data_IF_376953184909
#
_entry.id   IF_376953184909
#
_cell.length_a   1.000
_cell.length_b   1.000
_cell.length_c   1.000
_cell.angle_alpha   90.00
_cell.angle_beta   90.00
_cell.angle_gamma   90.00
#
_symmetry.space_group_name_H-M   'P 1'
#
loop_
_entity.id
_entity.type
_entity.pdbx_description
1 polymer ?
#
# COMPACT_ATOMS: atom_id res chain seq x y z
N UNK A 1 3.37 -7.39 23.73
CA UNK A 1 4.57 -6.39 23.54
C UNK A 1 4.10 -4.93 23.34
N UNK A 2 3.18 -5.40 21.89
CA UNK A 2 3.08 -3.79 21.58
C UNK A 2 2.19 -2.71 22.32
N UNK A 3 1.08 -3.24 23.59
CA UNK A 3 0.32 -2.28 24.16
C UNK A 3 1.47 -1.70 25.27
N UNK A 4 1.83 -2.45 26.04
CA UNK A 4 3.00 -1.99 26.90
C UNK A 4 4.10 -1.04 26.01
N UNK A 5 4.53 -1.02 25.36
CA UNK A 5 5.59 0.31 24.39
C UNK A 5 4.55 1.71 24.32
N UNK A 6 3.18 0.86 23.47
CA UNK A 6 2.29 2.24 22.82
C UNK A 6 1.82 3.14 24.51
N UNK A 7 1.52 2.85 25.80
CA UNK A 7 1.42 3.02 26.57
C UNK A 7 2.39 4.00 27.29
N UNK A 8 3.67 3.42 27.05
CA UNK A 8 4.93 4.32 27.67
C UNK A 8 5.02 5.30 26.41
N UNK A 9 5.17 5.44 25.55
CA UNK A 9 4.37 6.61 24.34
C UNK A 9 3.87 7.25 24.73
N UNK A 10 3.24 7.63 25.57
CA UNK A 10 1.53 8.11 25.82
C UNK A 10 0.43 7.77 24.71
N UNK A 11 0.75 6.95 23.67
CA UNK A 11 -0.40 6.80 23.06
C UNK A 11 -1.57 5.56 22.98
N UNK A 12 -2.92 5.96 23.03
CA UNK A 12 -4.01 5.58 23.81
C UNK A 12 -3.75 4.61 23.24
N UNK A 13 -4.31 3.29 24.35
CA UNK A 13 -4.41 2.07 24.23
C UNK A 13 -6.25 1.63 24.93
N UNK A 14 -6.44 1.10 24.03
CA UNK A 14 -7.88 0.26 24.20
C UNK A 14 -7.65 -0.95 25.20
N UNK A 15 -8.55 -1.11 26.13
CA UNK A 15 -9.22 -2.54 27.20
C UNK A 15 -10.11 -3.25 26.37
N UNK A 16 -10.87 -2.61 25.09
CA UNK A 16 -11.90 -3.59 24.66
C UNK A 16 -11.49 -4.93 23.86
N UNK A 17 -12.49 -5.52 23.81
CA UNK A 17 -12.45 -6.80 23.13
C UNK A 17 -11.99 -6.14 21.64
N UNK A 18 -10.90 -7.26 20.89
CA UNK A 18 -10.89 -6.91 19.84
C UNK A 18 -11.97 -7.74 18.53
N UNK A 19 -12.80 -7.29 17.66
CA UNK A 19 -13.90 -7.74 16.78
C UNK A 19 -12.91 -8.76 15.86
N UNK A 20 -13.83 -9.76 15.41
CA UNK A 20 -12.92 -10.76 14.49
C UNK A 20 -12.81 -9.91 12.78
N UNK A 21 -13.34 -8.88 12.78
CA UNK A 21 -13.22 -7.55 11.54
C UNK A 21 -11.76 -7.16 11.72
N UNK A 22 -11.50 -6.96 13.44
CA UNK A 22 -10.39 -6.30 13.26
C UNK A 22 -8.71 -7.13 13.43
N UNK A 23 -9.09 -8.48 13.81
CA UNK A 23 -8.47 -9.48 13.49
C UNK A 23 -7.88 -9.65 11.86
N UNK A 24 -8.80 -9.93 11.07
CA UNK A 24 -9.03 -10.62 9.79
C UNK A 24 -8.43 -9.14 9.01
N UNK A 25 -8.66 -7.52 9.23
CA UNK A 25 -7.74 -6.57 8.70
C UNK A 25 -5.85 -6.70 8.94
N UNK A 26 -6.01 -6.62 10.70
CA UNK A 26 -4.09 -6.57 11.13
C UNK A 26 -4.24 -8.07 10.22
N UNK A 27 -4.72 -9.43 10.20
CA UNK A 27 -3.84 -10.32 9.47
C UNK A 27 -3.76 -10.22 7.72
N UNK A 28 -4.71 -9.62 7.23
CA UNK A 28 -4.32 -9.07 5.63
C UNK A 28 -3.24 -7.70 5.40
N UNK A 29 -3.42 -6.67 6.58
CA UNK A 29 -2.62 -5.60 6.29
C UNK A 29 -1.37 -6.62 6.95
N UNK A 30 -1.01 -7.08 7.66
CA UNK A 30 0.17 -8.10 7.72
C UNK A 30 0.74 -8.94 6.76
N UNK A 31 0.01 -9.57 6.22
CA UNK A 31 0.35 -10.50 4.96
C UNK A 31 0.82 -9.28 3.81
N UNK A 32 0.35 -8.34 3.70
CA UNK A 32 0.88 -7.80 2.71
C UNK A 32 1.96 -6.80 3.32
N UNK A 33 2.32 -6.65 4.20
CA UNK A 33 3.96 -5.63 4.61
C UNK A 33 4.80 -6.76 4.62
N UNK A 34 4.69 -8.40 5.18
CA UNK A 34 5.12 -8.97 4.90
C UNK A 34 5.22 -10.15 3.77
N UNK A 35 5.11 -10.01 2.65
CA UNK A 35 4.41 -10.30 1.75
C UNK A 35 6.16 -11.01 0.94
N UNK A 36 6.30 -12.56 1.07
CA UNK A 36 7.67 -13.20 0.39
C UNK A 36 7.69 -12.49 -1.16
N UNK A 37 7.12 -12.00 -2.45
CA UNK A 37 7.98 -11.46 -3.05
C UNK A 37 8.39 -9.92 -3.28
N UNK A 38 7.99 -9.13 -2.00
CA UNK A 38 9.01 -8.14 -1.86
C UNK A 38 10.01 -8.07 -0.54
N UNK A 39 10.06 -9.11 0.07
CA UNK A 39 10.74 -9.27 1.44
C UNK A 39 12.16 -8.71 1.36
N UNK A 40 13.10 -8.88 0.12
CA UNK A 40 14.29 -8.47 0.12
C UNK A 40 14.49 -7.22 -0.15
N UNK A 41 13.81 -6.26 -0.23
CA UNK A 41 13.97 -4.95 -0.89
C UNK A 41 12.87 -3.85 0.65
N UNK A 42 11.44 -4.92 0.63
CA UNK A 42 10.38 -4.14 1.16
C UNK A 42 10.96 -3.92 2.79
N UNK A 43 10.96 -5.38 3.24
CA UNK A 43 11.00 -5.92 4.46
C UNK A 43 11.39 -5.23 6.08
N UNK A 44 12.80 -4.23 5.53
CA UNK A 44 13.29 -3.31 6.32
C UNK A 44 12.93 -2.27 6.65
N UNK A 45 11.92 -2.01 5.71
CA UNK A 45 10.79 -0.17 5.57
C UNK A 45 9.51 -1.26 6.39
N UNK A 46 9.17 -2.18 6.40
CA UNK A 46 7.95 -2.34 6.97
C UNK A 46 8.12 -2.38 8.49
N UNK A 47 9.15 -2.86 8.67
CA UNK A 47 10.04 -2.89 9.96
C UNK A 47 9.85 -1.37 11.16
N UNK A 48 10.41 -0.55 9.94
CA UNK A 48 11.10 0.53 10.25
C UNK A 48 9.77 1.43 10.32
N UNK A 49 8.91 1.03 9.61
CA UNK A 49 7.63 2.39 9.41
C UNK A 49 6.49 1.74 11.19
N UNK A 50 6.97 0.11 11.48
CA UNK A 50 6.65 -0.26 12.65
C UNK A 50 7.17 0.12 14.25
N UNK A 51 8.12 0.33 13.43
CA UNK A 51 9.34 0.77 14.98
C UNK A 51 9.11 2.62 15.00
N UNK A 52 8.78 3.01 14.24
CA UNK A 52 8.92 4.79 14.53
C UNK A 52 7.78 4.92 14.55
N UNK A 53 6.36 4.21 14.20
CA UNK A 53 4.87 4.66 14.18
C UNK A 53 4.63 5.79 13.15
N UNK A 54 5.01 5.55 12.05
CA UNK A 54 4.81 6.40 11.23
C UNK A 54 5.14 7.94 11.52
N UNK A 55 6.50 8.17 12.09
CA UNK A 55 6.66 9.94 12.19
C UNK A 55 7.25 10.37 10.89
N UNK A 56 6.87 11.27 10.47
CA UNK A 56 6.64 12.27 9.82
C UNK A 56 8.21 12.30 8.76
N UNK A 57 9.09 12.23 9.00
CA UNK A 57 10.59 12.82 9.05
C UNK A 57 11.11 10.74 8.27
N UNK A 58 9.85 10.04 8.34
CA UNK A 58 10.67 8.52 7.42
C UNK A 58 10.22 8.76 6.03
N UNK A 59 8.77 9.44 5.42
CA UNK A 59 8.45 9.94 3.94
C UNK A 59 9.98 10.13 3.39
N UNK A 60 10.65 11.01 4.01
CA UNK A 60 11.51 11.52 3.40
C UNK A 60 13.17 10.43 2.95
N UNK A 61 12.95 9.50 3.58
CA UNK A 61 13.67 7.96 3.10
C UNK A 61 13.46 6.92 2.88
N UNK A 62 11.94 7.04 2.38
CA UNK A 62 11.90 6.09 1.53
C UNK A 62 12.22 6.23 0.06
N UNK A 63 13.14 5.11 0.25
CA UNK A 63 14.16 5.02 -1.11
C UNK A 63 13.78 4.16 -1.98
N UNK A 64 12.87 5.05 -3.22
CA UNK A 64 11.80 4.21 -3.78
C UNK A 64 13.46 3.68 -4.70
N UNK A 65 14.20 3.42 -4.99
CA UNK A 65 15.60 2.72 -5.75
C UNK A 65 15.96 1.40 -5.17
N UNK A 66 14.92 1.14 -3.93
CA UNK A 66 15.81 -0.27 -2.97
C UNK A 66 15.55 -1.34 -4.21
N UNK A 67 14.42 -1.17 -4.74
CA UNK A 67 13.49 -2.41 -5.35
C UNK A 67 14.41 -2.44 -6.52
N UNK A 68 14.96 -1.24 -7.02
CA UNK A 68 15.29 -1.35 -8.79
C UNK A 68 16.96 -1.80 -8.37
N UNK A 69 17.48 -1.07 -6.92
CA UNK A 69 18.54 -1.79 -6.59
C UNK A 69 18.84 -3.16 -6.57
N UNK A 70 17.68 -3.88 -6.05
CA UNK A 70 17.60 -5.08 -5.75
C UNK A 70 17.35 -6.15 -7.35
N UNK A 71 16.85 -5.17 -8.34
CA UNK A 71 16.25 -5.41 -9.40
C UNK A 71 17.66 -5.63 -10.29
N UNK A 72 18.51 -4.98 -9.95
CA UNK A 72 19.92 -4.68 -10.74
C UNK A 72 20.99 -5.39 -10.08
N UNK A 73 21.64 -5.81 -9.06
CA UNK A 73 21.94 -6.64 -8.45
C UNK A 73 21.84 -8.10 -8.58
N UNK A 74 19.99 -8.92 -8.80
CA UNK A 74 19.83 -9.85 -9.21
C UNK A 74 20.24 -10.25 -10.88
N UNK A 75 20.62 -11.54 -11.05
CA UNK A 75 20.81 -12.39 -12.18
C UNK A 75 19.81 -12.66 -12.83
N UNK A 76 19.45 -11.87 -14.21
CA UNK A 76 18.29 -12.71 -14.85
C UNK A 76 18.80 -12.88 -16.24
N UNK A 77 17.93 -13.84 -17.03
CA UNK A 77 18.64 -14.84 -18.51
C UNK A 77 18.72 -13.70 -19.39
N UNK A 78 17.73 -12.54 -19.22
CA UNK A 78 17.23 -11.45 -20.53
C UNK A 78 17.11 -9.97 -19.61
N UNK A 79 16.91 -9.22 -20.22
CA UNK A 79 15.85 -7.61 -19.85
C UNK A 79 14.19 -8.36 -19.97
N UNK A 80 14.00 -9.21 -20.55
CA UNK A 80 12.34 -9.62 -20.89
C UNK A 80 11.99 -10.73 -19.63
N UNK A 81 12.78 -11.26 -18.79
CA UNK A 81 12.51 -11.90 -17.75
C UNK A 81 12.45 -10.75 -16.64
N UNK A 82 13.71 -9.90 -16.77
CA UNK A 82 13.80 -8.59 -15.72
C UNK A 82 12.30 -7.83 -15.82
N UNK A 83 11.83 -7.32 -16.80
CA UNK A 83 10.69 -6.77 -16.80
C UNK A 83 9.41 -7.37 -16.63
N UNK A 84 9.51 -8.89 -16.54
CA UNK A 84 8.15 -9.83 -16.61
C UNK A 84 8.27 -10.04 -14.93
N UNK A 85 9.44 -9.69 -13.85
CA UNK A 85 9.22 -10.29 -12.96
C UNK A 85 8.82 -8.88 -12.03
N UNK A 86 8.66 -7.94 -12.64
CA UNK A 86 8.27 -6.23 -12.01
C UNK A 86 6.51 -6.63 -12.11
N UNK A 87 6.05 -7.14 -13.11
CA UNK A 87 4.68 -7.09 -13.86
C UNK A 87 4.12 -8.25 -12.72
N UNK A 88 5.09 -9.40 -12.48
CA UNK A 88 4.41 -10.49 -11.62
C UNK A 88 4.41 -9.83 -10.12
N UNK A 89 5.59 -9.04 -9.75
CA UNK A 89 5.28 -8.32 -8.21
C UNK A 89 4.35 -7.60 -7.78
N UNK A 90 3.65 -6.48 -9.05
CA UNK A 90 2.83 -5.67 -9.23
C UNK A 90 1.32 -6.48 -9.09
N UNK A 91 1.55 -7.60 -10.05
CA UNK A 91 0.04 -8.42 -10.41
C UNK A 91 -0.10 -8.85 -8.63
N UNK A 92 1.04 -9.90 -7.83
CA UNK A 92 0.70 -10.41 -6.70
C UNK A 92 0.20 -9.50 -5.47
N UNK A 93 0.56 -8.12 -5.98
CA UNK A 93 0.23 -6.91 -4.63
C UNK A 93 -1.31 -6.35 -4.89
N UNK A 94 -1.89 -6.51 -6.31
CA UNK A 94 -2.82 -6.20 -6.81
C UNK A 94 -3.93 -7.39 -6.51
N UNK A 95 -3.42 -8.45 -6.63
CA UNK A 95 -4.72 -9.82 -5.97
C UNK A 95 -4.87 -9.53 -4.69
N UNK A 96 -3.99 -9.07 -3.38
CA UNK A 96 -4.38 -9.15 -2.09
C UNK A 96 -5.24 -7.37 -2.09
N UNK A 97 -5.19 -6.45 -2.56
CA UNK A 97 -5.62 -5.46 -2.28
C UNK A 97 -7.34 -5.43 -2.04
N UNK A 98 -8.37 -5.63 -3.26
CA UNK A 98 -9.42 -5.94 -3.12
C UNK A 98 -9.54 -6.64 -1.44
N UNK A 99 -9.37 -7.29 -1.00
CA UNK A 99 -9.85 -8.01 -0.30
C UNK A 99 -9.09 -7.56 1.26
N UNK A 100 -8.09 -6.73 1.06
CA UNK A 100 -7.41 -6.00 2.59
C UNK A 100 -7.66 -4.52 2.62
N UNK A 101 -8.64 -3.90 1.53
CA UNK A 101 -9.74 -2.83 1.42
C UNK A 101 -11.24 -3.31 2.22
N UNK A 102 -11.69 -4.25 1.30
CA UNK A 102 -12.89 -4.74 2.17
C UNK A 102 -12.98 -5.10 3.68
N UNK A 103 -11.74 -5.88 4.00
CA UNK A 103 -11.25 -5.82 5.55
C UNK A 103 -11.41 -4.49 6.63
N UNK A 104 -10.83 -3.81 6.00
CA UNK A 104 -10.79 -2.28 6.30
C UNK A 104 -11.35 -1.56 6.19
N UNK A 105 -12.95 -1.51 5.45
CA UNK A 105 -14.15 -0.86 5.72
C UNK A 105 -15.08 -1.79 6.56
N UNK A 106 -14.96 -2.78 6.78
CA UNK A 106 -15.75 -3.74 7.62
C UNK A 106 -15.29 -3.14 8.90
N UNK A 107 -13.95 -2.65 9.77
CA UNK A 107 -13.19 -2.14 10.42
C UNK A 107 -14.11 -0.66 10.83
N UNK A 108 -14.34 0.19 9.48
CA UNK A 108 -14.40 1.51 10.34
C UNK A 108 -15.95 1.29 10.31
N UNK A 109 -16.84 0.60 9.78
CA UNK A 109 -17.93 0.26 9.91
C UNK A 109 -18.07 -0.10 11.55
N UNK A 110 -17.62 -0.89 11.81
CA UNK A 110 -17.47 -1.08 13.14
C UNK A 110 -17.11 0.30 14.43
N UNK A 111 -16.06 0.99 13.69
CA UNK A 111 -15.60 2.01 14.65
C UNK A 111 -16.79 2.86 14.59
N UNK A 112 -17.46 3.12 13.63
CA UNK A 112 -18.94 3.84 13.34
C UNK A 112 -19.76 3.61 14.55
N UNK A 113 -20.08 2.21 14.39
CA UNK A 113 -21.54 1.87 15.00
C UNK A 113 -20.83 1.54 16.85
N UNK A 114 -19.59 1.78 16.75
CA UNK A 114 -19.12 1.94 18.12
C UNK A 114 -19.36 3.02 18.59
N UNK A 115 -19.19 4.28 18.04
CA UNK A 115 -19.13 5.81 18.63
C UNK A 115 -20.70 6.04 18.32
N UNK A 116 -21.46 5.10 17.81
CA UNK A 116 -23.21 5.40 17.96
C UNK A 116 -23.42 4.99 18.81
N UNK A 117 -22.85 3.76 19.59
CA UNK A 117 -23.23 2.81 20.53
C UNK A 117 -23.07 3.29 21.77
N UNK A 118 -21.88 4.17 22.07
CA UNK A 118 -21.08 4.63 23.25
C UNK A 118 -21.94 6.05 23.88
N UNK A 119 -22.48 6.87 22.82
CA UNK A 119 -23.40 8.06 22.85
C UNK A 119 -24.86 7.68 23.16
N UNK A 120 -25.44 6.61 22.92
CA UNK A 120 -26.36 5.94 23.39
C UNK A 120 -26.41 5.16 24.46
N UNK A 121 -26.33 4.44 24.63
CA UNK A 121 -26.30 3.38 25.85
C UNK A 121 -26.26 4.05 27.14
N UNK A 122 -27.27 3.66 27.77
CA UNK A 122 -27.71 4.21 29.03
C UNK A 122 -27.36 3.84 30.32
N UNK A 123 -26.38 2.50 30.04
CA UNK A 123 -25.31 2.08 31.12
C UNK A 123 -23.66 1.47 30.49
N UNK A 124 -23.24 2.79 29.39
CA UNK A 124 -22.32 2.74 29.53
C UNK A 124 -21.16 2.79 30.41
N UNK A 125 -20.10 2.04 30.80
CA UNK A 125 -19.21 2.53 31.66
C UNK A 125 -18.67 4.02 31.82
N UNK A 126 -18.16 4.60 32.72
CA UNK A 126 -17.39 6.29 32.39
C UNK A 126 -16.52 6.30 31.45
N UNK A 127 -15.71 5.21 31.54
CA UNK A 127 -14.09 5.29 30.61
C UNK A 127 -14.62 4.67 29.16
N UNK A 128 -16.03 4.10 28.96
CA UNK A 128 -16.10 3.93 27.75
C UNK A 128 -15.76 4.67 26.02
N UNK A 129 -16.25 6.05 26.46
CA UNK A 129 -15.58 7.36 25.13
C UNK A 129 -14.31 6.94 25.07
N UNK A 130 -13.37 6.60 25.97
CA UNK A 130 -12.21 7.17 25.55
C UNK A 130 -11.62 6.20 25.41
N UNK A 131 -12.26 4.76 25.71
CA UNK A 131 -12.19 3.41 25.30
C UNK A 131 -12.18 3.30 23.56
N UNK A 132 -13.54 3.68 23.61
CA UNK A 132 -13.83 3.93 21.59
C UNK A 132 -12.55 4.83 20.83
N UNK A 133 -12.49 5.99 21.70
CA UNK A 133 -11.46 6.64 21.22
C UNK A 133 -9.93 5.73 20.68
N UNK A 134 -9.86 5.58 21.73
CA UNK A 134 -8.13 4.36 22.21
C UNK A 134 -8.37 3.43 20.74
N UNK A 135 -9.30 2.99 20.58
CA UNK A 135 -8.94 1.36 19.85
C UNK A 135 -9.23 2.02 18.28
N UNK A 136 -10.59 3.15 17.87
CA UNK A 136 -10.65 3.62 17.02
C UNK A 136 -9.43 4.01 15.79
N UNK A 137 -8.28 4.77 17.25
CA UNK A 137 -6.61 5.15 17.06
C UNK A 137 -5.87 3.97 17.18
N UNK A 138 -6.41 2.79 17.24
CA UNK A 138 -5.24 1.81 17.11
C UNK A 138 -6.06 0.98 15.57
N UNK A 139 -7.10 1.24 15.27
CA UNK A 139 -6.77 0.39 13.94
C UNK A 139 -6.76 1.17 12.82
N UNK A 140 -6.88 2.66 13.13
CA UNK A 140 -6.40 3.48 12.04
C UNK A 140 -5.22 3.87 11.87
N UNK A 141 -4.47 3.75 13.26
CA UNK A 141 -2.94 3.06 12.80
C UNK A 141 -2.64 2.33 11.89
N UNK A 142 -3.27 0.97 12.14
CA UNK A 142 -3.13 -0.35 11.31
C UNK A 142 -3.73 0.17 9.85
N UNK A 143 -4.73 0.83 9.46
CA UNK A 143 -4.74 1.30 8.79
C UNK A 143 -3.84 2.12 7.57
N UNK A 144 -3.33 3.20 8.26
CA UNK A 144 -2.06 4.13 7.84
C UNK A 144 -0.85 3.61 7.10
N UNK A 145 -0.52 2.39 8.45
CA UNK A 145 0.56 1.38 7.57
C UNK A 145 0.36 0.45 6.67
N UNK A 146 -1.29 0.25 5.99
CA UNK A 146 -1.02 -0.70 4.69
C UNK A 146 -1.38 0.63 3.07
N UNK A 147 -1.69 1.59 3.96
CA UNK A 147 -1.84 3.05 2.69
C UNK A 147 -0.39 3.72 2.69
N UNK A 148 0.37 3.64 3.65
CA UNK A 148 1.70 4.26 3.27
C UNK A 148 2.66 2.96 2.60
N UNK A 149 2.63 1.91 3.37
CA UNK A 149 2.76 0.40 2.21
C UNK A 149 2.77 0.62 0.96
N UNK A 150 1.25 0.28 0.65
CA UNK A 150 0.95 0.38 -0.89
C UNK A 150 1.42 1.98 -1.83
N UNK A 151 1.44 2.84 -0.91
CA UNK A 151 1.98 4.16 -2.18
C UNK A 151 3.73 3.99 -2.13
N UNK A 152 4.44 2.81 -1.33
CA UNK A 152 5.50 2.90 -1.47
C UNK A 152 5.84 1.83 -2.68
N UNK A 153 5.28 0.62 -2.62
CA UNK A 153 5.13 0.13 -3.35
C UNK A 153 5.15 0.53 -4.49
N UNK A 154 3.71 0.90 -4.92
CA UNK A 154 3.40 1.80 -6.14
C UNK A 154 5.00 2.45 -6.78
N UNK A 155 5.35 3.59 -5.40
CA UNK A 155 6.40 3.96 -6.63
C UNK A 155 7.65 3.70 -6.50
N UNK A 156 7.95 2.54 -5.96
CA UNK A 156 9.12 1.55 -5.91
C UNK A 156 9.32 1.14 -7.49
N UNK A 157 7.93 0.62 -8.03
CA UNK A 157 7.57 0.16 -9.37
C UNK A 157 7.29 1.13 -9.76
N UNK A 158 7.06 1.93 -10.31
CA UNK A 158 7.32 3.59 -10.61
C UNK A 158 8.31 3.28 -11.78
N UNK A 159 9.41 3.93 -10.13
CA UNK A 159 10.94 4.06 -10.43
C UNK A 159 11.28 3.21 -11.38
N UNK A 160 10.79 1.44 -10.86
CA UNK A 160 12.09 0.74 -11.27
C UNK A 160 11.33 0.54 -13.02
N UNK A 161 10.50 0.93 -13.62
CA UNK A 161 9.99 0.93 -14.76
C UNK A 161 10.89 1.89 -15.35
N UNK A 162 10.94 3.23 -15.04
CA UNK A 162 11.74 4.68 -15.48
C UNK A 162 13.51 4.34 -16.04
N UNK A 163 13.86 3.38 -14.75
CA UNK A 163 15.09 3.42 -14.74
C UNK A 163 15.65 1.89 -15.84
N UNK A 164 14.83 0.82 -15.89
CA UNK A 164 14.63 0.29 -16.48
C UNK A 164 14.58 0.46 -18.12
N UNK A 165 13.92 1.27 -18.66
CA UNK A 165 13.70 1.80 -19.48
C UNK A 165 14.71 2.54 -19.89
N UNK A 166 15.51 3.14 -19.08
CA UNK A 166 16.97 3.80 -19.58
C UNK A 166 17.61 3.05 -19.76
N UNK A 167 18.10 1.99 -19.01
CA UNK A 167 19.35 0.83 -18.71
C UNK A 167 19.18 -0.18 -20.27
N UNK A 168 18.17 -0.33 -20.48
CA UNK A 168 17.01 -1.56 -21.25
C UNK A 168 16.19 -1.51 -21.73
N UNK A 169 15.81 -0.37 -22.70
CA UNK A 169 14.57 -0.39 -23.32
C UNK A 169 13.83 -1.84 -23.86
N UNK A 170 12.87 -1.86 -23.50
CA UNK A 170 11.97 -3.08 -23.89
C UNK A 170 10.81 -3.33 -23.87
N UNK A 171 9.41 -3.95 -24.86
CA UNK A 171 8.54 -4.27 -25.60
C UNK A 171 7.66 -4.17 -23.91
N UNK A 172 8.09 -5.04 -23.38
CA UNK A 172 7.66 -5.50 -22.00
C UNK A 172 7.29 -4.85 -20.87
N UNK A 173 7.97 -3.54 -21.09
CA UNK A 173 7.69 -2.59 -20.41
C UNK A 173 6.20 -1.74 -20.53
N UNK A 174 5.64 -2.11 -21.83
CA UNK A 174 4.31 -2.03 -21.52
C UNK A 174 3.36 -2.60 -20.71
N UNK A 175 3.38 -4.18 -20.78
CA UNK A 175 2.87 -4.93 -19.77
C UNK A 175 3.46 -4.59 -18.44
N UNK A 176 4.46 -3.99 -17.64
CA UNK A 176 4.27 -3.45 -16.29
C UNK A 176 3.68 -1.60 -16.29
N UNK A 177 3.77 -1.15 -17.57
CA UNK A 177 2.91 0.26 -17.30
C UNK A 177 1.26 0.04 -16.86
N UNK A 178 1.07 -0.65 -17.74
CA UNK A 178 -0.41 -1.50 -17.72
C UNK A 178 -0.81 -2.38 -16.38
N UNK A 179 0.15 -2.96 -15.49
CA UNK A 179 -0.40 -3.29 -14.22
C UNK A 179 -0.12 -2.08 -13.31
N UNK A 180 1.17 -0.99 -13.13
CA UNK A 180 0.95 -0.06 -12.58
C UNK A 180 -0.11 0.83 -13.06
N UNK A 181 -0.72 1.20 -13.66
CA UNK A 181 -2.10 1.82 -14.44
C UNK A 181 -3.10 1.13 -13.59
N UNK A 182 -3.40 -0.55 -13.19
CA UNK A 182 -4.42 -1.52 -12.78
C UNK A 182 -4.06 -1.14 -11.41
N UNK A 183 -2.97 -0.71 -10.70
CA UNK A 183 -2.97 -0.87 -8.92
C UNK A 183 -3.01 1.25 -8.79
N UNK A 184 -2.73 1.94 -9.80
CA UNK A 184 -3.06 3.38 -9.23
C UNK A 184 -4.39 3.62 -8.67
N UNK A 185 -5.47 3.39 -9.35
CA UNK A 185 -6.78 3.81 -8.56
C UNK A 185 -7.09 3.37 -7.06
N UNK A 186 -6.07 2.17 -6.64
CA UNK A 186 -6.09 1.78 -5.25
C UNK A 186 -5.20 2.42 -4.24
N UNK A 187 -4.09 2.82 -5.08
CA UNK A 187 -3.40 4.11 -4.20
C UNK A 187 -3.93 5.31 -4.11
N UNK A 188 -4.54 5.68 -4.85
CA UNK A 188 -5.29 6.95 -4.46
C UNK A 188 -6.61 7.27 -3.89
N UNK A 189 -7.25 5.86 -3.99
CA UNK A 189 -8.18 5.55 -2.79
C UNK A 189 -7.86 5.31 -1.34
N UNK A 190 -6.97 4.82 -1.25
CA UNK A 190 -6.12 4.52 -0.12
C UNK A 190 -5.47 5.54 0.68
N UNK A 191 -5.25 6.55 -0.31
CA UNK A 191 -4.15 7.77 0.89
C UNK A 191 -5.57 9.00 0.74
N UNK A 192 -6.77 8.84 0.23
CA UNK A 192 -7.92 9.37 0.10
C UNK A 192 -8.83 8.87 1.65
N UNK A 193 -8.62 7.65 2.10
CA UNK A 193 -9.21 6.91 2.86
C UNK A 193 -10.43 6.15 2.98
N UNK A 194 -10.74 6.39 1.49
CA UNK A 194 -11.57 5.46 0.48
C UNK A 194 -11.39 3.99 0.67
N UNK A 195 -11.86 3.36 1.32
CA UNK A 195 -11.81 2.06 2.00
C UNK A 195 -12.78 0.70 1.11
N UNK A 196 -14.13 2.06 1.27
CA UNK A 196 -15.58 1.18 1.27
C UNK A 196 -15.77 1.46 -0.41
N UNK A 197 -16.57 -0.09 -0.80
CA UNK A 197 -17.29 -0.07 -2.34
C UNK A 197 -18.34 1.05 -1.69
N UNK A 198 -18.31 2.26 -2.79
CA UNK A 198 -19.58 2.64 -2.70
C UNK A 198 -19.87 1.36 -3.81
N UNK A 199 -21.33 0.94 -3.09
CA UNK A 199 -22.17 -0.24 -4.30
C UNK A 199 -22.39 0.40 -5.50
N UNK A 200 -21.64 0.24 -6.05
CA UNK A 200 -21.79 0.20 -7.91
C UNK A 200 -21.25 0.37 -8.73
N UNK A 201 -20.16 0.11 -8.54
CA UNK A 201 -18.38 0.07 -9.38
C UNK A 201 -17.92 -1.16 -8.74
N UNK A 202 -17.94 -2.43 -9.10
CA UNK A 202 -17.04 -2.98 -8.69
C UNK A 202 -16.13 -2.56 -10.25
N UNK A 203 -14.37 -2.59 -9.86
CA UNK A 203 -13.69 -2.19 -10.85
C UNK A 203 -13.64 -3.76 -11.74
N UNK A 204 -14.64 -3.30 -12.65
CA UNK A 204 -14.32 -3.89 -14.22
C UNK A 204 -13.10 -3.33 -14.68
N UNK A 205 -12.29 -4.04 -14.74
CA UNK A 205 -11.00 -3.59 -15.41
C UNK A 205 -11.43 -4.07 -16.66
N UNK A 206 -12.68 -3.27 -17.99
CA UNK A 206 -12.75 -3.80 -19.42
C UNK A 206 -11.25 -3.99 -19.96
N UNK A 207 -10.86 -4.76 -20.43
CA UNK A 207 -9.89 -4.80 -21.39
C UNK A 207 -9.47 -4.00 -22.46
N UNK A 208 -9.21 -2.63 -21.89
CA UNK A 208 -9.12 -1.43 -22.88
C UNK A 208 -8.05 -1.12 -22.96
N UNK A 209 -7.45 -1.25 -23.96
CA UNK A 209 -6.19 -0.43 -23.71
C UNK A 209 -5.42 0.57 -23.19
N UNK A 210 -4.92 0.16 -21.73
CA UNK A 210 -4.73 1.78 -21.29
C UNK A 210 -3.42 2.20 -21.75
N UNK A 211 -3.88 3.29 -21.92
CA UNK A 211 -3.00 4.89 -22.88
C UNK A 211 -1.45 4.32 -21.55
N UNK A 212 -0.67 4.00 -22.36
CA UNK A 212 0.88 4.14 -21.50
C UNK A 212 0.65 5.15 -20.66
N UNK A 213 1.45 6.06 -19.83
CA UNK A 213 2.15 7.21 -19.62
C UNK A 213 3.71 7.99 -20.41
N UNK A 214 3.80 6.60 -21.07
CA UNK A 214 5.00 7.16 -21.94
C UNK A 214 4.13 7.61 -23.61
N UNK A 215 3.13 7.30 -23.97
CA UNK A 215 2.89 7.07 -25.29
C UNK A 215 2.82 8.97 -25.36
N UNK A 216 2.56 9.42 -24.30
CA UNK A 216 2.18 10.59 -24.63
C UNK A 216 3.79 11.99 -24.53
N UNK A 217 4.80 11.43 -24.54
CA UNK A 217 5.86 11.61 -24.58
C UNK A 217 6.39 12.54 -25.74
N UNK A 218 6.59 13.79 -26.14
CA UNK A 218 7.16 14.46 -27.34
C UNK A 218 8.53 13.85 -27.25
N UNK A 219 8.72 13.24 -28.72
CA UNK A 219 10.36 12.21 -29.13
C UNK A 219 10.56 13.99 -29.61
N UNK A 220 12.02 14.21 -28.33
CA UNK A 220 12.33 14.86 -29.46
C UNK A 220 13.43 14.69 -30.38
N UNK A 221 12.90 15.32 -31.96
CA UNK A 221 13.82 15.16 -32.57
C UNK A 221 15.36 15.52 -32.07
N UNK A 222 16.55 13.99 -32.39
CA UNK A 222 17.54 14.24 -32.34
C UNK A 222 18.32 15.48 -33.91
N UNK A 223 19.05 15.81 -33.04
CA UNK A 223 20.51 16.47 -33.53
C UNK A 223 20.53 15.85 -34.61
N UNK A 224 20.73 16.53 -36.18
CA UNK A 224 20.90 15.88 -37.59
C UNK A 224 22.62 16.13 -36.92
N UNK A 225 23.83 14.97 -36.95
CA UNK A 225 25.02 15.41 -37.37
C UNK A 225 25.33 15.58 -38.76
N UNK A 226 25.92 17.08 -39.13
CA UNK A 226 26.07 16.95 -40.39
C UNK A 226 27.76 16.53 -40.12
N UNK A 227 28.48 15.88 -41.06
CA UNK A 227 29.66 15.72 -41.60
C UNK A 227 30.84 16.25 -42.17
#
# INVERSE_FOLDING_TARGET
>A
MGASRAAADGEPVSDFNQTDQEREMHDRVWRFLVAPHAHDWFHDTAVELQRTRMASNLDSQFIADRYYATLRSTQYQSSRVRYRKVADDIGIDIATIPTTFAAICRVIEVDRQRAIAVSNVALAAPDAPAQVAARKWENQRTIDWFTRALAYRYQSYSVALERLLVETPHQEGRVVDAQLARMQPYVARAQAGDFCLTGGEGLVFKDTAIASRYETAPVSPDPLVRK
#
